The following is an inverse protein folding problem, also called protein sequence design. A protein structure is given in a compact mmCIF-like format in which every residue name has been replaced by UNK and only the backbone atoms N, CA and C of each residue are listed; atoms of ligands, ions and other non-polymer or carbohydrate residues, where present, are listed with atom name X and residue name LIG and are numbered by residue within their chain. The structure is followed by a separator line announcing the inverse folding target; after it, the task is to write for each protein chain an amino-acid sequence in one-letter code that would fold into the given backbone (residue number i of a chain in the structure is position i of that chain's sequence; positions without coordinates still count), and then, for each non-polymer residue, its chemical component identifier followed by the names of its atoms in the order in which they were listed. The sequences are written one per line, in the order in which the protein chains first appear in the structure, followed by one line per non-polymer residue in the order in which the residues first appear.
data_IF_980010610889
#
_entry.id   IF_980010610889
#
_cell.length_a   1.000
_cell.length_b   1.000
_cell.length_c   1.000
_cell.angle_alpha   90.00
_cell.angle_beta   90.00
_cell.angle_gamma   90.00
#
_symmetry.space_group_name_H-M   'P 1'
#
loop_
_entity.id
_entity.type
_entity.pdbx_description
1 polymer ?
#
# COMPACT_ATOMS: atom_id res chain seq x y z
N UNK A 1 67.66 -39.87 40.42
CA UNK A 1 66.50 -39.65 39.35
C UNK A 1 66.08 -38.18 39.51
N UNK A 2 66.06 -36.87 38.31
CA UNK A 2 65.29 -36.28 38.62
C UNK A 2 63.98 -36.09 38.05
N UNK A 3 63.53 -35.86 38.89
CA UNK A 3 61.68 -35.48 38.91
C UNK A 3 61.39 -34.29 38.03
N UNK A 4 61.29 -34.25 36.65
CA UNK A 4 60.74 -33.52 36.17
C UNK A 4 59.70 -33.00 36.20
N UNK A 5 59.44 -31.76 36.87
CA UNK A 5 57.78 -31.02 36.95
C UNK A 5 56.96 -30.61 35.69
N UNK A 6 55.94 -30.90 34.98
CA UNK A 6 55.60 -31.28 33.75
C UNK A 6 54.63 -29.92 34.46
N UNK A 7 55.05 -28.75 33.58
CA UNK A 7 54.12 -27.57 33.76
C UNK A 7 52.97 -27.88 32.91
N UNK A 8 51.97 -27.97 33.56
CA UNK A 8 50.58 -27.67 32.68
C UNK A 8 50.25 -26.49 31.93
N UNK A 9 50.36 -26.28 30.79
CA UNK A 9 50.27 -25.14 30.08
C UNK A 9 49.13 -25.17 30.08
N UNK A 10 48.12 -23.82 30.75
CA UNK A 10 46.75 -23.79 30.65
C UNK A 10 46.35 -23.32 29.31
N UNK A 11 46.02 -24.07 28.74
CA UNK A 11 45.53 -23.96 27.14
C UNK A 11 43.90 -22.68 27.65
N UNK A 12 43.90 -21.66 27.88
CA UNK A 12 42.89 -20.87 27.92
C UNK A 12 43.61 -20.01 26.19
N UNK A 13 42.68 -20.14 25.49
CA UNK A 13 42.60 -19.50 24.19
C UNK A 13 41.90 -18.08 24.32
N UNK A 14 43.25 -16.98 24.57
CA UNK A 14 42.94 -16.16 23.95
C UNK A 14 41.03 -15.80 23.44
N UNK A 15 40.43 -15.51 24.02
CA UNK A 15 38.98 -15.39 23.98
C UNK A 15 38.98 -13.66 23.32
N UNK A 16 39.13 -13.61 22.23
CA UNK A 16 39.56 -12.10 21.80
C UNK A 16 37.58 -12.04 21.38
N UNK A 17 37.35 -11.10 22.60
CA UNK A 17 35.99 -10.70 22.71
C UNK A 17 35.60 -9.72 20.68
N UNK A 18 34.62 -10.32 20.54
CA UNK A 18 34.44 -9.55 19.28
C UNK A 18 33.05 -8.49 19.62
N UNK A 19 33.19 -7.23 19.31
CA UNK A 19 32.06 -6.29 19.53
C UNK A 19 30.74 -7.20 18.67
N UNK A 20 29.73 -7.71 19.10
CA UNK A 20 28.65 -8.17 18.06
C UNK A 20 27.26 -7.10 18.00
N UNK A 21 27.24 -5.94 18.87
CA UNK A 21 26.63 -4.53 18.60
C UNK A 21 26.99 -3.67 19.39
N UNK A 22 26.29 -2.65 19.32
CA UNK A 22 26.77 -1.07 20.57
C UNK A 22 25.23 -0.71 20.99
N UNK A 23 25.65 -0.47 21.59
CA UNK A 23 24.03 0.62 22.19
C UNK A 23 24.68 2.03 21.96
N UNK A 24 24.34 2.57 21.03
CA UNK A 24 24.28 4.25 20.63
C UNK A 24 23.52 5.27 21.64
N UNK A 25 22.49 4.76 21.78
CA UNK A 25 21.35 5.44 23.39
C UNK A 25 20.48 5.35 23.72
N UNK A 26 20.27 5.51 24.56
CA UNK A 26 18.64 4.56 25.67
C UNK A 26 17.94 6.35 26.23
N UNK A 27 16.66 5.74 25.11
CA UNK A 27 15.12 6.74 25.61
C UNK A 27 14.37 6.09 26.57
N UNK A 28 14.19 6.16 27.89
CA UNK A 28 13.12 5.38 28.18
C UNK A 28 13.51 4.31 28.65
N UNK A 29 12.35 3.82 28.03
CA UNK A 29 12.78 2.05 27.88
C UNK A 29 12.77 1.54 26.25
N UNK A 30 13.34 2.50 25.76
CA UNK A 30 13.59 1.91 24.35
C UNK A 30 15.56 2.37 24.34
N UNK A 31 15.86 1.03 23.45
CA UNK A 31 17.37 1.33 23.28
C UNK A 31 17.76 1.44 21.92
N UNK A 32 18.69 2.26 21.44
CA UNK A 32 19.15 2.65 20.04
C UNK A 32 20.69 1.68 19.56
N UNK A 33 20.38 0.83 19.08
CA UNK A 33 21.59 -0.15 18.69
C UNK A 33 22.80 0.59 17.35
N UNK A 34 23.37 0.44 17.46
CA UNK A 34 24.60 0.96 15.99
C UNK A 34 24.02 0.15 14.48
N UNK A 35 23.34 -1.00 14.95
CA UNK A 35 23.02 -1.76 13.84
C UNK A 35 21.73 -1.25 13.60
N UNK A 36 20.63 -0.12 14.29
CA UNK A 36 19.21 0.27 13.66
C UNK A 36 19.93 1.52 12.59
N UNK A 37 21.11 2.27 12.93
CA UNK A 37 21.03 3.06 12.41
C UNK A 37 21.85 3.00 11.08
N UNK A 38 22.74 1.96 11.31
CA UNK A 38 23.34 1.45 9.57
C UNK A 38 21.88 0.79 8.81
N UNK A 39 21.31 -0.03 9.47
CA UNK A 39 19.88 -0.85 8.68
C UNK A 39 19.02 0.61 7.97
N UNK A 40 18.62 1.31 8.63
CA UNK A 40 17.88 2.92 8.40
C UNK A 40 18.90 3.25 7.34
N UNK A 41 19.80 3.91 7.36
CA UNK A 41 20.48 4.45 5.94
C UNK A 41 20.77 3.06 5.30
N UNK A 42 21.05 2.16 4.93
CA UNK A 42 20.77 0.93 4.10
C UNK A 42 19.34 1.26 3.68
N UNK A 43 18.25 1.23 4.39
CA UNK A 43 17.06 1.48 3.80
C UNK A 43 16.65 2.81 2.99
N UNK A 44 17.03 4.22 3.49
CA UNK A 44 16.90 5.20 2.80
C UNK A 44 17.48 4.56 1.32
N UNK A 45 18.91 4.23 1.19
CA UNK A 45 19.58 4.10 0.05
C UNK A 45 19.12 3.09 -0.65
N UNK A 46 17.69 1.92 -0.60
CA UNK A 46 17.19 0.93 -1.02
C UNK A 46 16.00 1.74 -1.92
N UNK A 47 15.47 2.48 -0.96
CA UNK A 47 14.21 3.24 -1.84
C UNK A 47 14.54 4.32 -2.51
N UNK A 48 15.56 4.53 -2.83
CA UNK A 48 16.47 5.63 -3.90
C UNK A 48 16.84 7.27 -3.36
N UNK A 49 16.65 7.72 -1.77
CA UNK A 49 16.84 8.88 -1.33
C UNK A 49 18.03 8.78 -1.28
N UNK A 50 18.58 10.30 -1.24
CA UNK A 50 19.70 10.94 -1.18
C UNK A 50 20.31 10.97 -0.26
N UNK A 51 21.21 10.17 0.00
CA UNK A 51 22.06 9.97 1.40
C UNK A 51 23.12 10.50 1.61
N UNK A 52 23.49 11.28 0.38
CA UNK A 52 25.08 12.11 0.61
C UNK A 52 25.04 12.98 1.73
N UNK A 53 23.86 13.72 2.47
CA UNK A 53 24.13 14.69 3.73
C UNK A 53 23.66 13.73 4.73
N UNK A 54 23.14 12.68 4.99
CA UNK A 54 22.95 12.02 6.04
C UNK A 54 23.97 11.72 6.79
N UNK A 55 24.06 12.17 8.04
CA UNK A 55 25.37 11.69 9.21
C UNK A 55 24.58 10.69 10.18
N UNK A 56 25.31 9.85 10.55
CA UNK A 56 25.19 8.93 11.72
C UNK A 56 24.52 9.70 12.45
N UNK A 57 25.45 10.72 12.95
CA UNK A 57 25.17 11.53 13.79
C UNK A 57 23.01 11.90 14.08
N UNK A 58 22.96 12.91 12.42
CA UNK A 58 21.36 13.38 12.40
C UNK A 58 20.62 11.81 12.20
N UNK A 59 21.03 11.21 11.94
CA UNK A 59 20.19 9.60 12.20
C UNK A 59 20.16 9.03 13.46
N UNK A 60 21.41 8.88 14.28
CA UNK A 60 20.75 8.81 15.39
C UNK A 60 20.18 9.81 16.09
N UNK A 61 20.15 11.10 16.03
CA UNK A 61 19.36 11.98 16.16
C UNK A 61 17.80 11.72 15.99
N UNK A 62 17.84 11.51 14.96
CA UNK A 62 15.90 11.21 14.26
C UNK A 62 15.44 9.81 15.19
N UNK A 63 16.58 9.01 15.40
CA UNK A 63 15.59 7.67 15.97
C UNK A 63 15.86 8.26 17.44
N UNK A 64 16.36 8.74 18.13
CA UNK A 64 16.11 9.09 19.28
C UNK A 64 15.01 10.19 19.76
N UNK A 65 14.84 10.98 18.82
CA UNK A 65 13.35 11.85 18.68
C UNK A 65 12.53 11.32 18.40
N UNK A 66 12.17 9.88 17.31
CA UNK A 66 11.13 9.26 17.80
C UNK A 66 11.03 7.61 18.79
N UNK A 67 11.76 7.72 19.56
CA UNK A 67 11.45 6.99 20.65
C UNK A 67 11.34 7.72 21.66
N UNK A 68 11.72 9.13 21.56
CA UNK A 68 11.25 10.19 22.59
C UNK A 68 10.08 10.65 22.61
N UNK A 69 9.12 10.58 21.09
CA UNK A 69 7.28 10.97 21.26
C UNK A 69 7.04 9.79 21.57
N UNK A 70 7.43 8.57 21.13
CA UNK A 70 6.85 7.15 21.57
C UNK A 70 6.92 7.00 23.10
N UNK A 71 7.87 7.10 24.18
CA UNK A 71 7.60 7.06 25.29
C UNK A 71 6.56 7.99 25.80
N UNK A 72 6.96 9.17 25.53
CA UNK A 72 6.04 10.41 25.59
C UNK A 72 4.62 9.84 25.45
N UNK A 73 4.39 9.33 24.46
CA UNK A 73 3.03 9.09 23.91
C UNK A 73 2.29 7.77 24.97
N UNK A 74 3.47 6.70 25.52
CA UNK A 74 3.00 6.01 26.84
C UNK A 74 2.42 6.67 27.89
N UNK A 75 3.31 7.43 28.02
CA UNK A 75 2.67 8.44 29.51
C UNK A 75 1.78 8.90 29.56
N UNK A 76 1.33 9.98 28.22
CA UNK A 76 0.33 10.71 27.85
C UNK A 76 -1.00 9.62 27.57
N UNK A 77 -0.93 8.34 27.79
CA UNK A 77 -1.66 7.53 27.81
C UNK A 77 -2.84 7.15 26.39
N UNK A 78 -1.34 7.44 25.12
CA UNK A 78 -2.01 7.74 23.57
C UNK A 78 -2.15 5.90 23.21
N UNK A 79 -3.58 5.63 22.82
CA UNK A 79 -4.06 4.41 22.29
C UNK A 79 -3.42 4.41 20.97
N UNK A 80 -3.02 2.87 20.80
CA UNK A 80 -2.73 2.62 19.36
C UNK A 80 -3.63 1.00 19.00
N UNK A 81 -4.52 1.37 18.45
CA UNK A 81 -5.12 -0.22 18.18
C UNK A 81 -3.99 -1.19 17.51
N UNK A 82 -4.21 -2.20 18.47
CA UNK A 82 -3.37 -3.76 18.16
C UNK A 82 -3.90 -3.94 17.24
N UNK A 83 -5.13 -4.28 16.66
CA UNK A 83 -5.37 -4.80 14.77
C UNK A 83 -4.91 -3.48 14.15
N UNK A 84 -5.01 -2.29 14.14
CA UNK A 84 -4.68 -1.42 13.23
C UNK A 84 -2.79 -1.86 12.88
N UNK A 85 -2.29 -2.24 14.36
CA UNK A 85 -0.17 -2.39 14.38
C UNK A 85 -0.57 -3.91 13.38
N UNK A 86 -1.39 -5.11 13.73
CA UNK A 86 -1.30 -6.19 13.05
C UNK A 86 -1.68 -6.11 11.43
N UNK A 87 -2.92 -5.11 11.30
CA UNK A 87 -3.27 -5.07 9.82
C UNK A 87 -1.93 -4.25 9.55
N UNK A 88 -1.35 -3.62 9.85
CA UNK A 88 -0.33 -2.92 9.14
C UNK A 88 1.03 -3.45 9.02
N UNK A 89 1.17 -4.52 9.82
CA UNK A 89 2.90 -5.56 9.89
C UNK A 89 2.24 -6.49 8.51
N UNK A 90 1.11 -7.06 8.64
CA UNK A 90 0.59 -8.00 7.57
C UNK A 90 0.48 -7.79 6.32
N UNK A 91 0.23 -6.07 5.82
CA UNK A 91 0.24 -5.36 5.12
C UNK A 91 2.10 -5.26 4.40
N UNK A 92 2.46 -4.76 5.08
CA UNK A 92 4.13 -4.69 4.92
C UNK A 92 5.10 -5.95 4.34
N UNK A 93 4.50 -7.09 5.29
CA UNK A 93 4.86 -9.14 5.21
C UNK A 93 4.50 -8.59 3.45
N UNK A 94 3.02 -8.87 3.30
CA UNK A 94 2.38 -8.88 1.95
C UNK A 94 3.70 -8.47 0.81
N UNK A 95 4.01 -6.88 0.89
CA UNK A 95 4.43 -6.37 0.01
C UNK A 95 5.90 -6.99 -0.08
N UNK A 96 6.38 -6.91 0.99
CA UNK A 96 7.54 -7.98 0.80
C UNK A 96 7.62 -9.18 0.34
N UNK A 97 6.60 -10.17 0.34
CA UNK A 97 6.39 -11.19 -0.54
C UNK A 97 6.32 -10.99 -1.70
N UNK A 98 5.71 -9.85 -1.93
CA UNK A 98 5.58 -9.61 -3.33
C UNK A 98 6.97 -9.00 -4.24
N UNK A 99 8.26 -8.44 -3.66
CA UNK A 99 9.12 -7.79 -3.90
C UNK A 99 10.13 -9.35 -4.38
N UNK A 100 9.85 -9.98 -3.16
CA UNK A 100 11.27 -11.21 -3.21
C UNK A 100 10.74 -12.40 -3.46
N UNK A 101 9.32 -12.73 -3.71
CA UNK A 101 8.66 -13.80 -4.06
C UNK A 101 7.85 -14.65 -3.35
N UNK A 102 8.22 -14.81 -1.78
CA UNK A 102 8.24 -15.78 -1.00
C UNK A 102 8.53 -15.70 0.53
N UNK A 103 7.58 -15.76 1.37
CA UNK A 103 8.17 -16.13 2.67
C UNK A 103 9.12 -16.38 3.55
N UNK A 104 9.81 -17.89 2.41
CA UNK A 104 11.04 -18.41 3.12
C UNK A 104 11.90 -17.20 2.78
N UNK A 105 12.10 -16.54 1.87
CA UNK A 105 13.08 -15.78 1.16
C UNK A 105 12.89 -14.44 2.02
N UNK A 106 11.62 -13.91 2.64
CA UNK A 106 11.98 -13.19 3.16
C UNK A 106 12.94 -13.26 4.62
N UNK A 107 12.34 -14.22 5.00
CA UNK A 107 12.20 -15.12 6.26
C UNK A 107 14.14 -14.97 6.33
N UNK A 108 14.86 -15.76 5.28
CA UNK A 108 16.44 -15.53 5.24
C UNK A 108 17.07 -14.68 4.76
N UNK A 109 16.57 -12.92 4.12
CA UNK A 109 16.59 -11.83 3.58
C UNK A 109 17.17 -11.64 5.40
N UNK A 110 16.15 -11.54 6.08
CA UNK A 110 15.75 -10.33 7.52
C UNK A 110 16.85 -11.25 9.18
N UNK A 111 17.05 -12.85 8.30
CA UNK A 111 17.41 -13.91 9.10
C UNK A 111 16.88 -14.16 10.21
N UNK A 112 15.48 -14.46 10.05
CA UNK A 112 14.38 -15.15 11.10
C UNK A 112 14.26 -16.46 10.70
N UNK A 113 13.97 -17.00 11.97
CA UNK A 113 13.66 -18.40 11.72
C UNK A 113 12.06 -18.95 11.56
N UNK A 114 11.06 -17.83 11.84
CA UNK A 114 9.84 -17.95 11.55
C UNK A 114 9.16 -17.31 11.29
N UNK A 115 8.09 -17.22 10.63
CA UNK A 115 7.04 -15.63 10.42
C UNK A 115 6.26 -15.33 11.98
N UNK A 116 6.53 -16.25 12.77
CA UNK A 116 5.84 -15.19 13.98
C UNK A 116 6.64 -14.23 14.28
N UNK A 117 8.18 -15.16 14.45
CA UNK A 117 9.12 -13.58 15.34
C UNK A 117 9.27 -12.88 14.32
N UNK A 118 8.95 -12.71 13.36
CA UNK A 118 9.00 -11.68 12.01
C UNK A 118 7.92 -10.91 12.04
N UNK A 119 6.53 -11.24 12.60
CA UNK A 119 5.74 -10.52 12.40
C UNK A 119 5.69 -9.87 14.16
N UNK A 120 6.16 -10.20 15.11
CA UNK A 120 6.37 -9.47 16.59
C UNK A 120 7.39 -8.67 16.42
N UNK A 121 8.43 -8.83 15.40
CA UNK A 121 9.81 -7.63 15.43
C UNK A 121 8.78 -6.55 14.87
N UNK A 122 7.91 -6.72 13.42
CA UNK A 122 7.22 -5.95 12.99
C UNK A 122 6.24 -4.86 13.83
N UNK A 123 5.39 -5.87 14.61
CA UNK A 123 4.50 -5.84 15.49
C UNK A 123 5.33 -4.27 16.20
N UNK A 124 6.53 -4.61 16.53
CA UNK A 124 7.18 -3.65 18.02
C UNK A 124 7.53 -2.66 17.19
N UNK A 125 8.00 -2.50 16.05
CA UNK A 125 8.73 -1.59 15.07
C UNK A 125 7.70 -0.36 14.76
N UNK A 126 6.25 -0.95 14.06
CA UNK A 126 5.19 -0.28 13.79
C UNK A 126 4.46 0.16 14.87
N UNK A 127 4.52 -0.57 15.78
CA UNK A 127 4.09 -0.03 17.45
C UNK A 127 4.60 1.74 17.62
N UNK A 128 5.97 1.32 17.86
CA UNK A 128 6.85 2.72 17.80
C UNK A 128 6.97 3.65 17.22
N UNK A 129 6.43 3.40 15.72
CA UNK A 129 6.30 4.14 14.94
C UNK A 129 5.17 4.61 14.88
N UNK A 130 3.64 3.87 15.26
CA UNK A 130 2.49 4.63 15.65
C UNK A 130 2.01 5.51 16.62
N UNK A 131 3.11 5.34 17.72
CA UNK A 131 2.99 5.80 19.03
C UNK A 131 3.89 7.21 18.88
N UNK A 132 4.70 7.52 18.13
CA UNK A 132 5.37 8.79 17.57
C UNK A 132 4.48 9.48 16.95
N UNK A 133 4.27 8.85 15.97
CA UNK A 133 3.50 9.68 14.59
C UNK A 133 2.09 10.39 15.49
N UNK A 134 1.15 9.59 16.28
CA UNK A 134 0.45 10.08 16.52
C UNK A 134 0.54 11.20 18.18
N UNK A 135 2.03 11.01 18.49
CA UNK A 135 2.21 12.00 19.92
C UNK A 135 2.82 13.63 18.74
N UNK A 136 3.87 13.34 17.72
CA UNK A 136 3.56 14.44 16.87
C UNK A 136 2.37 14.93 16.19
N UNK A 137 1.92 13.92 15.94
CA UNK A 137 -0.22 15.03 15.95
C UNK A 137 -0.34 15.86 16.51
N UNK A 138 -0.41 14.91 17.91
CA UNK A 138 -1.14 15.93 19.59
C UNK A 138 -0.62 17.17 19.37
N UNK A 139 0.67 17.16 19.52
CA UNK A 139 1.41 18.38 19.78
C UNK A 139 1.30 19.42 18.54
N UNK A 140 1.08 18.96 17.15
CA UNK A 140 0.78 19.66 16.08
C UNK A 140 -0.67 20.44 16.16
N UNK A 141 -1.43 19.26 16.23
CA UNK A 141 -2.74 19.87 16.59
C UNK A 141 -3.33 21.08 16.93
N UNK A 142 -2.12 21.44 18.64
CA UNK A 142 -2.42 22.87 18.94
C UNK A 142 -2.28 24.06 18.29
N UNK A 143 -1.40 23.79 17.25
CA UNK A 143 -1.10 24.88 16.48
C UNK A 143 -1.87 25.65 15.26
N UNK A 144 -2.54 26.68 16.04
CA UNK A 144 -3.66 27.31 14.79
C UNK A 144 -3.07 28.26 14.17
N UNK A 145 -3.16 28.11 13.17
CA UNK A 145 -2.89 29.29 12.03
C UNK A 145 -3.76 30.08 11.09
N UNK A 146 -3.04 31.40 11.37
CA UNK A 146 -3.81 32.77 11.42
C UNK A 146 -4.40 33.09 9.59
N UNK A 147 -5.25 33.35 9.00
CA UNK A 147 -5.35 33.73 7.37
C UNK A 147 -3.92 35.07 7.09
N UNK A 148 -4.33 35.42 8.58
CA UNK A 148 -2.95 36.88 8.41
C UNK A 148 -1.36 36.01 7.75
N UNK A 149 -1.31 34.73 8.59
CA UNK A 149 0.32 34.17 9.03
C UNK A 149 0.36 33.62 7.41
N UNK A 150 -0.94 33.26 6.77
CA UNK A 150 -0.91 32.20 5.61
C UNK A 150 -1.22 33.54 4.23
N UNK A 151 -1.40 34.60 4.29
CA UNK A 151 -0.89 35.72 3.74
C UNK A 151 0.31 36.18 3.64
N UNK A 152 0.72 35.98 4.79
CA UNK A 152 2.36 36.41 4.56
C UNK A 152 3.58 35.55 4.39
N UNK A 153 3.08 34.39 4.32
CA UNK A 153 3.91 33.20 3.72
C UNK A 153 3.71 33.23 2.65
N UNK A 154 2.63 33.04 1.90
CA UNK A 154 2.12 33.43 0.46
C UNK A 154 2.59 34.72 -0.22
N UNK A 155 3.09 35.65 0.61
CA UNK A 155 3.78 37.04 0.03
C UNK A 155 5.26 36.70 0.17
N UNK A 156 5.96 35.95 0.80
CA UNK A 156 7.52 35.56 1.17
C UNK A 156 7.64 34.64 -0.13
N UNK A 157 6.45 33.93 -0.55
CA UNK A 157 7.41 33.19 -2.11
C UNK A 157 7.68 33.89 -2.81
N UNK A 158 8.85 33.66 -3.42
CA UNK A 158 9.12 34.27 -5.02
C UNK A 158 8.20 33.66 -6.05
N UNK A 159 7.96 35.05 -6.81
CA UNK A 159 7.31 35.36 -8.03
C UNK A 159 7.10 34.06 -8.35
N UNK A 160 8.28 33.50 -8.79
CA UNK A 160 8.89 32.46 -10.22
C UNK A 160 8.51 30.95 -9.15
N UNK A 161 8.30 30.68 -7.79
CA UNK A 161 8.31 29.89 -6.86
C UNK A 161 7.14 29.96 -6.95
N UNK A 162 5.83 30.66 -6.85
CA UNK A 162 3.95 30.10 -6.80
C UNK A 162 3.84 29.34 -7.52
N UNK A 163 2.64 28.88 -7.10
CA UNK A 163 1.83 27.45 -7.71
C UNK A 163 0.82 28.84 -8.56
N UNK A 164 1.03 28.08 -9.87
CA UNK A 164 0.67 28.52 -11.05
C UNK A 164 -0.75 27.97 -11.20
N UNK A 165 -2.01 28.62 -10.28
CA UNK A 165 -2.89 27.74 -11.12
C UNK A 165 -3.71 28.14 -11.76
N UNK A 166 -3.73 26.86 -12.61
CA UNK A 166 -4.43 26.95 -14.13
C UNK A 166 -6.43 27.84 -14.20
N UNK A 167 -6.80 28.32 -15.40
CA UNK A 167 -7.22 28.77 -15.78
C UNK A 167 -8.53 28.27 -15.26
N UNK A 168 -9.56 28.84 -14.10
CA UNK A 168 -10.63 28.57 -14.03
C UNK A 168 -11.98 28.95 -14.79
N UNK A 169 -12.76 27.77 -14.99
CA UNK A 169 -13.73 28.14 -16.40
C UNK A 169 -14.87 28.11 -15.16
N UNK A 170 -15.74 29.27 -15.23
CA UNK A 170 -17.20 29.07 -15.28
C UNK A 170 -18.14 28.73 -16.56
N UNK A 171 -18.96 27.53 -16.72
CA UNK A 171 -19.25 27.44 -17.96
C UNK A 171 -21.06 26.98 -17.69
N UNK A 172 -21.91 27.20 -18.91
CA UNK A 172 -23.43 26.94 -18.82
C UNK A 172 -23.37 25.72 -20.11
N UNK A 173 -23.90 24.78 -19.82
CA UNK A 173 -24.19 23.77 -20.71
C UNK A 173 -25.81 23.63 -20.75
N UNK A 174 -26.50 23.05 -21.87
CA UNK A 174 -27.66 23.04 -22.09
C UNK A 174 -27.22 21.35 -22.87
N UNK A 175 -28.07 20.29 -22.09
CA UNK A 175 -28.25 18.78 -22.48
C UNK A 175 -29.63 19.21 -23.31
N UNK A 176 -29.64 18.11 -24.40
CA UNK A 176 -30.90 17.72 -24.59
C UNK A 176 -30.67 16.20 -25.22
N UNK A 177 -31.20 14.88 -24.24
CA UNK A 177 -31.21 13.69 -24.80
C UNK A 177 -32.16 13.35 -25.42
N UNK A 178 -32.19 12.70 -26.44
CA UNK A 178 -33.33 12.49 -27.86
C UNK A 178 -33.86 11.29 -26.62
N UNK A 179 -35.04 11.25 -26.95
CA UNK A 179 -35.94 9.95 -26.25
C UNK A 179 -35.54 8.88 -27.36
N UNK A 180 -35.53 7.80 -26.98
CA UNK A 180 -35.03 6.59 -27.81
C UNK A 180 -36.45 6.21 -27.95
N UNK A 181 -37.43 5.51 -29.09
CA UNK A 181 -38.53 5.18 -29.74
C UNK A 181 -38.82 3.27 -28.69
N UNK A 182 -39.54 3.28 -27.96
CA UNK A 182 -39.61 1.83 -27.51
C UNK A 182 -39.60 0.86 -28.61
N UNK A 183 -39.64 1.19 -29.83
CA UNK A 183 -39.51 -0.01 -31.20
C UNK A 183 -37.75 -0.37 -31.17
N UNK A 184 -37.03 1.09 -31.41
CA UNK A 184 -35.77 1.16 -31.10
C UNK A 184 -35.23 0.19 -30.38
N UNK A 185 -35.85 0.26 -28.82
CA UNK A 185 -34.81 -0.25 -27.64
C UNK A 185 -35.45 -2.27 -28.23
N UNK A 186 -36.59 -2.51 -28.26
CA UNK A 186 -36.65 -3.78 -28.37
C UNK A 186 -36.06 -4.67 -29.44
N UNK A 187 -35.73 -3.89 -30.53
CA UNK A 187 -35.08 -4.49 -31.95
C UNK A 187 -33.45 -4.86 -31.27
N UNK A 188 -33.31 -3.89 -30.18
CA UNK A 188 -31.85 -3.81 -29.83
C UNK A 188 -31.70 -5.10 -28.44
N UNK A 189 -32.64 -5.57 -27.81
CA UNK A 189 -33.04 -6.71 -26.57
C UNK A 189 -33.27 -7.92 -27.91
N UNK A 190 -34.02 -8.05 -28.70
CA UNK A 190 -34.57 -9.05 -29.34
C UNK A 190 -33.23 -9.75 -30.26
N UNK A 191 -32.17 -8.58 -30.28
CA UNK A 191 -30.60 -9.19 -31.32
C UNK A 191 -30.34 -9.80 -30.14
N UNK A 192 -30.02 -9.31 -28.80
CA UNK A 192 -29.44 -9.48 -27.54
C UNK A 192 -29.96 -10.97 -27.31
N UNK A 193 -31.01 -11.41 -27.00
CA UNK A 193 -31.59 -12.54 -26.71
C UNK A 193 -31.09 -13.67 -28.22
N UNK A 194 -31.30 -13.12 -29.30
CA UNK A 194 -31.17 -14.03 -30.87
C UNK A 194 -29.40 -14.80 -30.36
N UNK A 195 -28.77 -13.86 -29.98
CA UNK A 195 -26.81 -13.58 -29.70
C UNK A 195 -26.71 -15.14 -28.46
N UNK A 196 -27.78 -14.71 -27.47
CA UNK A 196 -28.05 -15.28 -26.01
C UNK A 196 -28.48 -16.90 -26.55
N UNK A 197 -29.43 -16.98 -27.45
CA UNK A 197 -29.83 -18.44 -27.86
C UNK A 197 -28.35 -19.35 -28.91
N UNK A 198 -27.74 -18.17 -29.38
CA UNK A 198 -26.96 -18.83 -30.51
C UNK A 198 -25.72 -19.28 -29.56
N UNK A 199 -25.53 -18.50 -29.00
CA UNK A 199 -24.92 -19.21 -27.87
C UNK A 199 -24.87 -20.41 -26.78
N UNK A 200 -25.90 -20.08 -26.09
CA UNK A 200 -26.76 -21.35 -25.69
C UNK A 200 -27.15 -22.91 -26.38
N UNK A 201 -27.77 -22.36 -27.82
CA UNK A 201 -28.62 -23.80 -28.08
C UNK A 201 -27.96 -24.16 -29.48
N UNK A 202 -26.68 -23.21 -29.91
CA UNK A 202 -26.43 -23.33 -30.86
C UNK A 202 -25.05 -23.49 -31.04
N UNK A 203 -23.64 -23.84 -29.98
CA UNK A 203 -22.44 -23.75 -29.61
C UNK A 203 -22.34 -22.68 -30.00
N UNK A 204 -22.40 -21.43 -30.10
CA UNK A 204 -21.55 -20.48 -30.79
C UNK A 204 -20.73 -19.66 -30.10
N UNK A 205 -19.54 -19.70 -30.21
CA UNK A 205 -18.42 -18.99 -29.03
C UNK A 205 -18.68 -17.42 -29.00
N UNK A 206 -19.21 -17.38 -27.92
CA UNK A 206 -19.44 -15.75 -26.78
C UNK A 206 -18.48 -14.83 -27.44
N UNK A 207 -17.38 -15.01 -27.27
CA UNK A 207 -15.85 -14.32 -27.73
C UNK A 207 -15.96 -13.67 -29.07
N UNK A 208 -16.51 -14.81 -30.37
CA UNK A 208 -16.88 -14.87 -31.60
C UNK A 208 -17.81 -13.45 -31.84
N UNK A 209 -18.92 -13.82 -31.28
CA UNK A 209 -19.80 -12.94 -31.09
C UNK A 209 -19.62 -11.42 -30.35
N UNK A 210 -19.03 -11.09 -29.85
CA UNK A 210 -18.61 -10.33 -29.16
C UNK A 210 -17.50 -9.53 -29.81
N UNK A 211 -16.60 -10.25 -30.53
CA UNK A 211 -15.79 -9.63 -31.61
C UNK A 211 -17.23 -8.94 -32.88
N UNK A 212 -17.76 -9.65 -33.09
CA UNK A 212 -18.68 -9.23 -34.16
C UNK A 212 -19.93 -8.05 -34.22
N UNK A 213 -20.23 -8.05 -32.88
CA UNK A 213 -21.61 -7.57 -32.47
C UNK A 213 -21.63 -6.41 -31.56
N UNK A 214 -20.80 -6.40 -30.78
CA UNK A 214 -20.02 -5.88 -29.58
C UNK A 214 -19.92 -4.05 -29.94
N UNK A 215 -20.19 -3.11 -29.21
CA UNK A 215 -20.05 -1.82 -29.61
C UNK A 215 -18.95 -1.25 -28.34
N UNK A 216 -18.89 -1.87 -27.00
CA UNK A 216 -17.88 -1.93 -26.37
C UNK A 216 -16.38 -1.56 -26.93
N UNK A 217 -15.61 -0.29 -27.15
CA UNK A 217 -14.22 -0.59 -27.21
C UNK A 217 -13.16 -1.25 -26.81
N UNK A 218 -13.67 -1.22 -24.89
CA UNK A 218 -12.72 -2.05 -24.20
C UNK A 218 -12.35 -3.27 -23.95
N UNK A 219 -13.54 -3.93 -24.84
CA UNK A 219 -13.43 -5.42 -24.78
C UNK A 219 -13.57 -5.97 -26.01
N UNK A 220 -14.64 -5.67 -26.82
CA UNK A 220 -14.80 -5.67 -28.29
C UNK A 220 -13.25 -7.30 -28.98
N UNK A 221 -12.25 -6.25 -29.06
CA UNK A 221 -10.77 -6.85 -29.64
C UNK A 221 -10.51 -7.88 -28.87
N UNK A 222 -10.76 -8.29 -27.44
CA UNK A 222 -10.09 -9.33 -26.24
C UNK A 222 -11.80 -10.49 -26.23
N UNK A 223 -12.78 -10.36 -27.33
CA UNK A 223 -14.08 -11.07 -27.42
C UNK A 223 -14.74 -10.78 -26.42
N UNK A 224 -14.99 -9.81 -25.82
CA UNK A 224 -15.70 -9.18 -24.32
C UNK A 224 -15.24 -9.69 -23.18
N UNK A 225 -13.63 -9.86 -23.26
CA UNK A 225 -13.43 -10.74 -21.72
C UNK A 225 -12.72 -9.41 -21.04
N UNK A 226 -13.85 -9.40 -19.40
CA UNK A 226 -13.47 -8.38 -18.56
C UNK A 226 -12.58 -8.97 -17.00
N UNK A 227 -11.44 -8.99 -16.68
CA UNK A 227 -11.33 -9.28 -15.05
C UNK A 227 -11.63 -8.36 -14.19
N UNK A 228 -12.34 -9.07 -13.13
CA UNK A 228 -13.44 -7.71 -12.64
C UNK A 228 -13.25 -8.37 -10.91
N UNK A 229 -13.50 -7.83 -10.02
CA UNK A 229 -13.52 -7.58 -8.84
C UNK A 229 -14.60 -6.76 -8.20
N UNK A 230 -14.90 -6.62 -6.92
CA UNK A 230 -16.35 -5.57 -6.54
C UNK A 230 -16.02 -4.55 -6.37
N UNK A 231 -14.51 -3.94 -6.53
CA UNK A 231 -14.10 -2.81 -6.17
C UNK A 231 -13.67 -2.11 -7.42
N UNK A 232 -13.28 -3.16 -9.10
CA UNK A 232 -13.65 -2.29 -10.32
C UNK A 232 -14.49 -1.31 -10.63
N UNK A 233 -13.86 -0.08 -10.98
CA UNK A 233 -14.92 1.11 -11.08
C UNK A 233 -16.09 0.75 -12.26
N UNK A 234 -16.74 0.08 -12.28
CA UNK A 234 -17.86 -0.63 -13.43
C UNK A 234 -19.14 0.10 -12.68
N UNK A 235 -20.34 0.39 -13.41
CA UNK A 235 -21.52 1.00 -12.63
C UNK A 235 -22.24 -0.35 -11.98
N UNK A 236 -23.09 -0.05 -10.73
CA UNK A 236 -23.79 -1.10 -10.26
C UNK A 236 -25.05 -1.79 -10.66
N UNK A 237 -25.02 -1.52 -11.94
CA UNK A 237 -26.34 -2.65 -12.32
C UNK A 237 -25.83 -3.55 -13.17
N UNK A 238 -24.38 -3.31 -13.30
CA UNK A 238 -23.75 -4.37 -14.48
C UNK A 238 -23.02 -5.23 -13.31
N UNK A 239 -22.51 -4.65 -12.29
CA UNK A 239 -21.94 -5.58 -11.26
C UNK A 239 -22.88 -6.44 -10.53
N UNK A 240 -23.95 -5.60 -10.35
CA UNK A 240 -24.89 -7.23 -9.44
C UNK A 240 -25.47 -7.95 -10.76
N UNK A 241 -25.77 -7.57 -12.11
CA UNK A 241 -25.63 -8.95 -12.87
C UNK A 241 -24.67 -9.75 -13.03
N UNK A 242 -23.01 -9.45 -13.17
CA UNK A 242 -22.35 -10.06 -12.95
C UNK A 242 -21.99 -10.92 -11.88
N UNK A 243 -22.00 -10.71 -10.78
CA UNK A 243 -22.10 -11.32 -9.32
C UNK A 243 -23.41 -11.99 -9.37
N UNK A 244 -24.66 -12.27 -9.76
CA UNK A 244 -25.75 -12.85 -9.48
C UNK A 244 -25.36 -14.12 -10.15
N UNK A 245 -24.64 -14.44 -11.28
CA UNK A 245 -24.92 -15.60 -12.72
C UNK A 245 -23.33 -16.33 -12.21
N UNK A 246 -23.75 -17.81 -12.50
CA UNK A 246 -22.81 -18.65 -12.38
C UNK A 246 -22.20 -18.90 -13.55
N UNK A 247 -21.04 -19.75 -13.06
CA UNK A 247 -19.44 -19.91 -14.08
C UNK A 247 -20.62 -20.57 -15.36
N UNK A 248 -20.30 -20.40 -16.64
CA UNK A 248 -20.69 -20.62 -18.00
C UNK A 248 -22.32 -20.09 -18.12
N UNK A 249 -23.13 -19.27 -16.99
CA UNK A 249 -24.51 -18.94 -17.47
C UNK A 249 -24.25 -17.06 -18.23
N UNK A 250 -25.44 -17.15 -18.88
CA UNK A 250 -25.03 -16.14 -19.75
C UNK A 250 -26.46 -14.97 -19.24
N UNK A 251 -26.55 -14.07 -18.91
CA UNK A 251 -27.47 -13.19 -18.39
C UNK A 251 -28.33 -13.02 -19.36
N UNK A 252 -29.70 -12.55 -18.90
CA UNK A 252 -30.79 -11.60 -19.66
C UNK A 252 -30.30 -10.44 -20.27
N UNK A 253 -30.70 -9.66 -21.63
CA UNK A 253 -30.25 -8.22 -21.48
C UNK A 253 -30.96 -7.57 -20.89
N UNK A 254 -29.75 -6.68 -20.37
CA UNK A 254 -30.48 -5.80 -19.11
C UNK A 254 -29.46 -4.49 -19.58
N UNK A 255 -30.46 -3.25 -19.22
CA UNK A 255 -30.24 -1.56 -19.73
C UNK A 255 -29.33 -0.90 -18.30
N UNK A 256 -27.82 -0.57 -18.72
CA UNK A 256 -27.33 0.69 -18.28
C UNK A 256 -27.03 1.82 -18.91
N UNK A 257 -26.22 3.26 -18.65
CA UNK A 257 -26.20 4.34 -19.10
C UNK A 257 -25.14 4.12 -20.32
N UNK A 258 -24.36 3.01 -20.45
CA UNK A 258 -23.89 2.66 -21.61
C UNK A 258 -24.50 1.60 -22.05
N UNK A 259 -25.78 1.33 -22.52
CA UNK A 259 -26.57 0.95 -23.48
C UNK A 259 -27.18 -0.60 -22.87
N UNK A 260 -27.16 -1.40 -24.03
CA UNK A 260 -27.90 -3.15 -23.26
C UNK A 260 -26.63 -3.71 -23.56
N UNK A 261 -26.70 -4.65 -22.69
CA UNK A 261 -25.80 -5.79 -22.46
C UNK A 261 -26.39 -7.31 -22.07
N UNK A 262 -25.17 -7.90 -22.42
CA UNK A 262 -25.66 -9.57 -22.11
C UNK A 262 -24.00 -9.74 -21.64
N UNK A 263 -23.95 -10.72 -20.56
CA UNK A 263 -22.46 -11.03 -19.84
C UNK A 263 -22.39 -12.37 -19.67
#
# INVERSE_FOLDING_TARGET
MQATKSSVSDTVTNFKKIKLDGISAVVGDYVILDSDIEKTLIDLRSQGASTEDITHCSLLGKLMEDRLYAHQAVQDSILVSDDEVNATSDRQIQQLVQQVGSMEKVLQFYNKETSEEFREELYTINKLRMLSEKMQQKIVSEIQVTPEEVRQFFKKIPEDQKPVFGAELEISQIVKEPLIPEEEKQKVINKLQEIKADVEDNDASFSVKAILYSQDPGSKSKGGFYSMTRQTPFVKEFKDVAFSLQEGEISEPFETNFGYHII
#
